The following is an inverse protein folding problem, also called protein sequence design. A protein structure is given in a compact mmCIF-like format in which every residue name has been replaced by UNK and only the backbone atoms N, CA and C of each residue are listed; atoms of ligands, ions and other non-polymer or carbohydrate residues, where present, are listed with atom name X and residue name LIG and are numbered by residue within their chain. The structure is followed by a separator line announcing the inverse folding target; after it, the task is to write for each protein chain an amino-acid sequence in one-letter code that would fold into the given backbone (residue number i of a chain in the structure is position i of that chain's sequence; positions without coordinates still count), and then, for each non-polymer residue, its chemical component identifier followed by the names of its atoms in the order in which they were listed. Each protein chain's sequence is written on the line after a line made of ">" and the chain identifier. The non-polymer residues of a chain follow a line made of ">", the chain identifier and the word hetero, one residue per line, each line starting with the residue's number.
data_IF_424792286592
#
_entry.id   IF_424792286592
#
_cell.length_a   1.000
_cell.length_b   1.000
_cell.length_c   1.000
_cell.angle_alpha   90.00
_cell.angle_beta   90.00
_cell.angle_gamma   90.00
#
_symmetry.space_group_name_H-M   'P 1'
#
loop_
_entity.id
_entity.type
_entity.pdbx_description
1 polymer ?
#
# COMPACT_ATOMS: atom_id res chain seq x y z
N UNK A 1 31.07 -10.22 12.02
CA UNK A 1 31.08 -9.05 11.48
C UNK A 1 29.36 -8.69 11.09
N UNK A 2 29.27 -7.62 12.19
CA UNK A 2 27.64 -6.89 12.65
C UNK A 2 26.73 -7.13 11.96
N UNK A 3 25.15 -7.79 12.13
CA UNK A 3 24.17 -7.96 11.63
C UNK A 3 23.90 -5.60 11.66
N UNK A 4 24.23 -5.07 10.50
CA UNK A 4 23.90 -3.83 10.14
C UNK A 4 22.67 -3.95 10.35
N UNK A 5 21.76 -3.05 11.12
CA UNK A 5 20.44 -3.08 10.89
C UNK A 5 20.06 -1.64 10.88
N UNK A 6 19.31 -1.74 9.76
CA UNK A 6 18.41 -0.68 9.92
C UNK A 6 18.66 1.35 10.00
N UNK A 7 18.53 1.34 9.00
CA UNK A 7 17.65 2.98 8.51
C UNK A 7 18.53 3.82 7.37
N UNK A 8 17.37 2.80 6.13
CA UNK A 8 17.68 3.28 4.98
C UNK A 8 16.35 4.53 5.10
N UNK A 9 16.66 6.08 5.57
CA UNK A 9 16.04 7.35 5.36
C UNK A 9 14.94 7.17 4.31
N UNK A 10 14.19 6.50 4.05
CA UNK A 10 12.98 6.50 3.06
C UNK A 10 12.56 7.82 2.59
N UNK A 11 13.74 8.99 2.76
CA UNK A 11 12.66 10.61 2.09
C UNK A 11 12.76 10.24 0.11
N UNK A 12 12.63 8.99 -0.36
CA UNK A 12 11.87 8.41 -1.46
C UNK A 12 10.96 7.90 -1.65
N UNK A 13 9.51 8.60 -2.00
CA UNK A 13 8.47 8.09 -1.89
C UNK A 13 8.34 6.38 -2.24
N UNK A 14 8.27 5.40 -1.29
CA UNK A 14 8.59 3.96 -1.80
C UNK A 14 7.79 3.61 -2.37
N UNK A 15 7.90 2.95 -3.41
CA UNK A 15 6.71 2.79 -4.60
C UNK A 15 6.60 1.33 -4.26
N UNK A 16 5.76 0.43 -4.03
CA UNK A 16 5.45 -1.21 -3.49
C UNK A 16 4.85 -1.42 -4.63
N UNK A 17 4.96 -2.68 -5.28
CA UNK A 17 3.77 -3.71 -5.74
C UNK A 17 2.51 -3.84 -5.26
N UNK A 18 1.76 -3.89 -6.08
CA UNK A 18 0.38 -4.33 -5.49
C UNK A 18 0.50 -5.18 -4.58
N UNK A 19 1.22 -6.67 -4.84
CA UNK A 19 1.70 -7.40 -4.12
C UNK A 19 2.03 -7.35 -2.80
N UNK A 20 3.52 -6.33 -2.94
CA UNK A 20 4.46 -6.12 -1.59
C UNK A 20 3.44 -5.71 -0.49
N UNK A 21 2.19 -4.07 -1.05
CA UNK A 21 1.27 -3.75 0.01
C UNK A 21 0.29 -4.77 0.29
N UNK A 22 -0.34 -5.77 -0.55
CA UNK A 22 -0.95 -6.66 -0.10
C UNK A 22 -0.64 -7.81 0.87
N UNK A 23 0.60 -7.87 1.01
CA UNK A 23 1.66 -9.01 1.84
C UNK A 23 2.13 -8.03 2.79
N UNK A 24 2.05 -6.58 3.09
CA UNK A 24 2.38 -5.88 3.66
C UNK A 24 0.90 -5.85 5.22
N UNK A 25 1.45 -6.28 6.57
CA UNK A 25 0.25 -6.30 7.22
C UNK A 25 -0.31 -5.51 8.11
N UNK A 26 -0.05 -3.76 7.43
CA UNK A 26 -0.26 -3.03 6.95
C UNK A 26 -1.63 -2.51 7.07
N UNK A 27 -1.46 -3.58 5.59
CA UNK A 27 -3.06 -3.16 4.60
C UNK A 27 -3.48 -4.27 4.57
N UNK A 28 -3.88 -5.32 5.67
CA UNK A 28 -3.84 -6.47 5.74
C UNK A 28 -5.41 -6.51 5.31
N UNK A 29 -6.15 -5.61 6.45
CA UNK A 29 -7.49 -5.48 6.66
C UNK A 29 -8.21 -4.96 5.54
N UNK A 30 -7.55 -4.32 4.50
CA UNK A 30 -7.77 -3.90 3.41
C UNK A 30 -7.09 -4.74 2.08
N UNK A 31 -6.31 -5.64 2.47
CA UNK A 31 -6.13 -7.04 1.18
C UNK A 31 -7.26 -7.05 -0.11
N UNK A 32 -8.16 -7.93 0.76
CA UNK A 32 -9.52 -7.83 -0.52
C UNK A 32 -10.00 -6.58 -1.13
N UNK A 33 -9.72 -5.24 -0.84
CA UNK A 33 -10.11 -4.27 -1.33
C UNK A 33 -8.97 -3.84 -2.10
N UNK A 34 -7.88 -3.63 -2.05
CA UNK A 34 -6.90 -3.00 -2.52
C UNK A 34 -6.33 -3.95 -3.81
N UNK A 35 -6.61 -5.50 -3.48
CA UNK A 35 -6.07 -6.73 -4.81
C UNK A 35 -7.26 -6.20 -5.94
N UNK A 36 -8.25 -5.94 -5.68
CA UNK A 36 -9.13 -5.03 -6.44
C UNK A 36 -8.99 -3.98 -7.15
N UNK A 37 -8.39 -2.61 -6.13
CA UNK A 37 -8.58 -1.46 -6.50
C UNK A 37 -7.07 -1.05 -7.19
N UNK A 38 -6.04 -1.75 -6.74
CA UNK A 38 -4.34 -2.13 -7.45
C UNK A 38 -4.55 -3.11 -8.91
N UNK A 39 -3.94 -2.48 -9.75
CA UNK A 39 -3.20 -2.89 -10.92
C UNK A 39 -1.92 -3.62 -10.15
N UNK A 40 -1.45 -5.16 -10.63
CA UNK A 40 -0.72 -5.71 -10.57
C UNK A 40 0.89 -5.31 -11.47
N UNK A 41 0.65 -4.52 -12.31
CA UNK A 41 1.21 -4.00 -13.36
C UNK A 41 1.49 -2.51 -13.25
N UNK A 42 1.05 -1.96 -12.02
CA UNK A 42 1.31 -0.77 -11.35
C UNK A 42 1.86 -0.89 -10.03
N UNK A 43 2.54 0.30 -10.00
CA UNK A 43 3.56 0.58 -8.82
C UNK A 43 2.64 1.24 -8.07
N UNK A 44 2.32 1.86 -6.85
CA UNK A 44 1.35 2.35 -6.14
C UNK A 44 2.41 2.87 -4.75
N UNK A 45 2.95 4.64 -4.68
CA UNK A 45 3.28 5.01 -3.21
C UNK A 45 2.40 4.59 -1.87
N UNK A 46 2.77 4.50 -0.74
CA UNK A 46 1.88 4.55 0.56
C UNK A 46 0.91 5.80 0.56
N UNK A 47 1.22 7.15 -0.46
CA UNK A 47 0.84 7.90 -0.14
C UNK A 47 -1.00 7.79 -1.18
N UNK A 48 -0.51 6.92 -2.39
CA UNK A 48 -1.42 6.83 -3.46
C UNK A 48 -2.55 5.35 -2.76
N UNK A 49 -1.68 4.57 -1.82
CA UNK A 49 -3.05 3.44 -1.42
C UNK A 49 -3.06 4.35 -0.17
N UNK A 50 -3.13 5.14 0.49
CA UNK A 50 -3.66 5.50 1.67
C UNK A 50 -5.22 6.80 0.86
N UNK A 51 -4.42 7.44 0.12
CA UNK A 51 -5.32 8.48 -0.90
C UNK A 51 -6.70 6.80 -1.74
N UNK A 52 -6.56 6.22 -2.16
CA UNK A 52 -7.08 5.21 -2.89
C UNK A 52 -8.19 4.20 -1.98
N UNK A 53 -7.72 4.30 -0.28
CA UNK A 53 -8.46 3.53 0.69
C UNK A 53 -9.11 4.58 1.24
N UNK A 54 -8.42 5.95 1.41
CA UNK A 54 -9.83 7.13 1.85
C UNK A 54 -10.71 7.35 0.93
N UNK A 55 -10.07 7.33 -0.49
CA UNK A 55 -11.58 7.32 -1.73
C UNK A 55 -12.54 6.37 -1.50
N UNK A 56 -12.00 4.80 -1.26
CA UNK A 56 -12.91 3.82 -1.20
C UNK A 56 -13.79 3.69 -0.05
N UNK A 57 -13.28 4.25 1.24
CA UNK A 57 -13.96 4.73 2.33
C UNK A 57 -14.98 5.05 2.64
N UNK A 58 -14.80 6.66 1.72
CA UNK A 58 -15.67 7.91 1.45
C UNK A 58 -16.54 8.09 0.87
N UNK A 59 -15.96 6.41 -0.53
CA UNK A 59 -17.26 6.72 -1.71
C UNK A 59 -18.29 5.78 -0.82
N UNK A 60 -19.88 6.61 -0.59
CA UNK A 60 -21.36 5.93 -0.13
C UNK A 60 -21.27 5.28 -0.87
N UNK A 61 -20.82 4.07 -0.47
CA UNK A 61 -21.52 2.47 -1.36
C UNK A 61 -23.10 3.13 -1.35
N UNK A 62 -23.54 3.54 -1.91
CA UNK A 62 -25.48 3.53 -2.61
C UNK A 62 -25.61 2.44 -1.89
N UNK A 63 -26.15 1.65 -1.02
CA UNK A 63 -27.20 0.84 -0.50
C UNK A 63 -28.75 2.03 -0.32
#
# INVERSE_FOLDING_TARGET
>A
MADEKQAVEATTEQQFDAYAIIASDKYRRYCDLLTCLLDEDVMYTESDIDRILNQALKTPVKG
#
